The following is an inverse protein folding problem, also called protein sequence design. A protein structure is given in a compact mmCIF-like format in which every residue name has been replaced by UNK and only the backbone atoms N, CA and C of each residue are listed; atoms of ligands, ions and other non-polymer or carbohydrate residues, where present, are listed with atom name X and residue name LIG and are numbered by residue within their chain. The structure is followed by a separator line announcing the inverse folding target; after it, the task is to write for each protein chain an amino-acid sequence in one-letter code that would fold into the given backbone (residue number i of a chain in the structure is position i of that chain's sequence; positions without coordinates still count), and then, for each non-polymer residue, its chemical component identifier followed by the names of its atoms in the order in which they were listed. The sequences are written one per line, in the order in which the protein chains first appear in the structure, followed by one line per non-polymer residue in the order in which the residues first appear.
data_IF_160885198620
#
_entry.id   IF_160885198620
#
_cell.length_a   1.000
_cell.length_b   1.000
_cell.length_c   1.000
_cell.angle_alpha   90.00
_cell.angle_beta   90.00
_cell.angle_gamma   90.00
#
_symmetry.space_group_name_H-M   'P 1'
#
loop_
_entity.id
_entity.type
_entity.pdbx_description
1 polymer ?
#
# COMPACT_ATOMS: atom_id res chain seq x y z
N UNK A 1 -0.39 16.93 5.92
CA UNK A 1 -1.60 17.30 6.88
C UNK A 1 -2.37 15.42 6.43
N UNK A 2 -3.30 14.93 7.50
CA UNK A 2 -3.54 13.81 7.30
C UNK A 2 -4.21 14.19 6.31
N UNK A 3 -4.50 13.11 5.38
CA UNK A 3 -5.60 12.64 4.31
C UNK A 3 -6.79 12.76 4.85
N UNK A 4 -8.05 13.46 3.88
CA UNK A 4 -9.10 12.97 4.21
C UNK A 4 -9.68 11.63 4.16
N UNK A 5 -11.32 11.33 4.34
CA UNK A 5 -11.64 9.52 3.98
C UNK A 5 -11.78 10.07 2.44
N UNK A 6 -12.45 10.65 1.52
CA UNK A 6 -12.07 10.57 0.62
C UNK A 6 -10.78 10.69 -0.50
N UNK A 7 -9.98 10.85 0.19
CA UNK A 7 -8.68 10.64 -0.14
C UNK A 7 -7.86 9.15 -0.01
N UNK A 8 -8.31 8.67 1.27
CA UNK A 8 -7.89 7.43 1.47
C UNK A 8 -8.59 6.44 0.87
N UNK A 9 -10.00 6.30 0.41
CA UNK A 9 -10.72 5.61 -0.62
C UNK A 9 -10.33 5.84 -2.39
N UNK A 10 -9.74 6.61 -2.72
CA UNK A 10 -9.25 7.27 -3.31
C UNK A 10 -8.46 6.13 -3.81
N UNK A 11 -7.13 6.38 -2.50
CA UNK A 11 -6.15 5.40 -3.01
C UNK A 11 -5.70 4.02 -2.81
N UNK A 12 -6.99 3.35 -1.90
CA UNK A 12 -7.50 2.18 -1.52
C UNK A 12 -7.99 1.70 -3.19
N UNK A 13 -8.63 2.47 -3.84
CA UNK A 13 -9.30 2.22 -5.15
C UNK A 13 -8.43 1.92 -6.16
N UNK A 14 -7.09 2.58 -6.21
CA UNK A 14 -5.80 2.95 -6.91
C UNK A 14 -5.43 1.67 -6.49
N UNK A 15 -4.91 1.51 -5.27
CA UNK A 15 -4.30 0.35 -5.21
C UNK A 15 -4.70 -1.23 -5.83
N UNK A 16 -6.13 -1.32 -5.73
CA UNK A 16 -7.15 -2.27 -5.82
C UNK A 16 -6.80 -2.47 -7.39
N UNK A 17 -7.15 -0.78 -8.18
CA UNK A 17 -6.71 -1.46 -9.80
C UNK A 17 -5.45 -1.98 -9.94
N UNK A 18 -4.57 -1.80 -9.28
CA UNK A 18 -3.03 -2.21 -9.47
C UNK A 18 -2.99 -3.79 -8.97
N UNK A 19 -3.77 -4.30 -7.78
CA UNK A 19 -4.23 -5.41 -7.67
C UNK A 19 -4.86 -6.43 -8.49
N UNK A 20 -5.86 -5.42 -9.30
CA UNK A 20 -6.41 -6.30 -10.82
C UNK A 20 -5.47 -6.30 -12.05
N UNK A 21 -4.76 -5.94 -12.00
CA UNK A 21 -3.68 -5.90 -13.40
C UNK A 21 -3.59 -7.11 -13.37
N UNK A 22 -3.10 -7.90 -14.81
CA UNK A 22 -3.10 -9.21 -14.86
C UNK A 22 -1.18 -9.51 -14.66
N UNK A 23 -0.16 -8.55 -14.85
CA UNK A 23 1.11 -8.82 -14.25
C UNK A 23 1.66 -9.01 -12.91
N UNK A 24 0.47 -8.45 -12.56
CA UNK A 24 0.86 -8.82 -10.46
C UNK A 24 0.61 -10.32 -9.99
N UNK A 25 0.29 -11.20 -10.71
CA UNK A 25 -0.05 -12.64 -10.47
C UNK A 25 1.56 -12.94 -11.08
N UNK A 26 2.74 -12.36 -11.53
CA UNK A 26 3.72 -13.03 -12.38
C UNK A 26 4.40 -13.12 -11.34
N UNK A 27 5.20 -14.03 -10.37
CA UNK A 27 6.27 -14.13 -9.05
C UNK A 27 6.95 -12.85 -9.50
N UNK A 28 7.83 -12.32 -10.30
CA UNK A 28 8.51 -11.12 -10.12
C UNK A 28 7.94 -10.05 -9.47
N UNK A 29 6.25 -10.01 -9.20
CA UNK A 29 5.48 -8.85 -8.62
C UNK A 29 5.04 -9.35 -7.21
N UNK A 30 5.39 -10.51 -6.94
CA UNK A 30 4.83 -10.86 -5.54
C UNK A 30 5.09 -9.90 -4.25
N UNK A 31 6.52 -9.20 -4.10
CA UNK A 31 6.50 -7.98 -2.91
C UNK A 31 5.80 -7.03 -3.32
N UNK A 32 5.05 -6.41 -4.45
CA UNK A 32 4.18 -5.60 -4.86
C UNK A 32 2.61 -6.17 -4.47
N UNK A 33 2.87 -7.33 -4.84
CA UNK A 33 0.95 -7.78 -4.68
C UNK A 33 0.97 -7.97 -3.12
N UNK A 34 2.14 -8.53 -2.47
CA UNK A 34 2.26 -8.61 -0.80
C UNK A 34 2.12 -7.53 0.04
N UNK A 35 2.94 -6.35 -0.63
CA UNK A 35 2.58 -4.62 -0.14
C UNK A 35 1.50 -4.27 -0.26
N UNK A 36 0.87 -4.45 -1.28
CA UNK A 36 -0.15 -3.71 -1.91
C UNK A 36 -1.18 -3.99 -1.14
N UNK A 37 -1.44 -5.38 -0.82
CA UNK A 37 -2.87 -6.17 -0.18
C UNK A 37 -2.59 -6.23 1.63
N UNK A 38 -1.50 -6.21 2.03
CA UNK A 38 -1.79 -5.28 3.34
C UNK A 38 -1.66 -3.71 3.50
N UNK A 39 -1.22 -2.68 1.85
CA UNK A 39 -1.29 -1.55 2.20
C UNK A 39 -3.28 -1.17 2.37
N UNK A 40 -4.16 -2.48 1.45
CA UNK A 40 -5.25 -2.09 1.94
C UNK A 40 -5.81 -2.44 3.15
N UNK A 41 -5.45 -3.20 3.76
CA UNK A 41 -5.91 -3.30 4.83
C UNK A 41 -5.25 -2.28 5.98
N UNK A 42 -4.55 -2.31 6.26
CA UNK A 42 -3.90 -0.73 6.49
C UNK A 42 -4.69 0.70 6.63
N UNK A 43 -5.37 0.90 5.10
CA UNK A 43 -5.88 2.11 5.02
C UNK A 43 -7.77 1.88 5.39
N UNK A 44 -7.80 0.52 5.57
CA UNK A 44 -9.66 0.34 5.91
C UNK A 44 -9.42 -0.05 7.05
N UNK A 45 -8.34 -0.36 8.12
CA UNK A 45 -8.47 -0.83 9.39
C UNK A 45 -8.18 1.10 9.92
N UNK A 46 -7.80 2.05 9.24
CA UNK A 46 -7.21 3.84 9.94
C UNK A 46 -5.87 2.85 10.66
N UNK A 47 -5.49 2.28 10.37
CA UNK A 47 -3.46 1.34 11.08
C UNK A 47 -2.98 2.45 11.40
N UNK A 48 -2.69 3.14 12.20
CA UNK A 48 -1.73 4.48 12.14
C UNK A 48 -0.32 3.89 12.51
N UNK A 49 -0.05 3.01 13.08
CA UNK A 49 0.81 2.09 13.39
C UNK A 49 1.90 1.29 12.64
N UNK A 50 3.17 0.80 12.33
CA UNK A 50 3.68 -0.14 11.80
C UNK A 50 3.43 -1.57 12.43
N UNK A 51 2.71 -1.83 13.38
CA UNK A 51 2.54 -2.52 13.60
C UNK A 51 1.52 -4.55 12.43
N UNK A 52 2.66 -5.35 13.01
CA UNK A 52 2.24 -6.19 12.06
C UNK A 52 3.15 -6.45 10.47
N UNK A 53 3.42 -5.09 10.22
CA UNK A 53 4.38 -4.85 8.60
C UNK A 53 5.85 -6.10 8.51
N UNK A 54 6.56 -6.08 10.20
CA UNK A 54 7.67 -6.95 10.21
C UNK A 54 7.30 -8.57 10.17
N UNK A 55 6.20 -8.90 9.49
CA UNK A 55 5.25 -10.72 9.16
C UNK A 55 5.54 -10.52 7.38
N UNK A 56 5.50 -9.19 7.07
CA UNK A 56 5.44 -9.82 5.46
C UNK A 56 7.09 -10.33 5.24
N UNK A 57 7.34 -11.02 4.29
CA UNK A 57 8.26 -11.72 4.00
C UNK A 57 9.31 -11.02 2.90
N UNK A 58 8.78 -9.93 2.22
CA UNK A 58 9.37 -9.04 1.47
C UNK A 58 10.33 -7.54 1.99
N UNK A 59 11.13 -7.25 1.72
CA UNK A 59 11.47 -5.87 2.16
C UNK A 59 10.81 -4.96 1.07
N UNK A 60 10.53 -4.88 -0.03
CA UNK A 60 9.92 -4.19 -1.13
C UNK A 60 8.32 -3.97 -0.70
N UNK A 61 7.72 -5.59 -0.12
CA UNK A 61 6.26 -5.64 0.50
C UNK A 61 6.03 -4.80 1.78
N UNK A 62 6.75 -4.81 2.57
CA UNK A 62 6.68 -3.91 3.62
C UNK A 62 7.40 -2.62 3.46
N UNK A 63 8.08 -1.93 2.41
CA UNK A 63 8.32 -0.70 2.07
C UNK A 63 7.04 -0.10 1.56
N UNK A 64 6.10 -0.57 1.17
CA UNK A 64 5.13 -0.39 0.24
C UNK A 64 3.76 -0.09 1.70
N UNK A 65 3.95 -0.97 2.97
CA UNK A 65 3.26 -1.09 3.69
C UNK A 65 3.46 -0.23 4.73
N UNK A 66 4.56 0.44 4.86
CA UNK A 66 5.51 1.19 5.54
C UNK A 66 4.27 2.57 4.91
N UNK A 67 4.56 3.08 3.43
CA UNK A 67 4.02 4.16 2.62
C UNK A 67 2.44 3.99 3.42
N UNK A 68 1.81 2.94 3.14
CA UNK A 68 0.17 3.19 3.91
C UNK A 68 0.27 4.11 4.51
N UNK A 69 0.79 3.39 6.24
CA UNK A 69 1.41 4.26 7.40
C UNK A 69 1.23 5.47 7.44
N UNK A 70 2.75 5.84 6.68
CA UNK A 70 2.89 7.35 6.47
C UNK A 70 1.97 8.47 5.65
N UNK A 71 1.15 7.72 4.59
CA UNK A 71 -0.10 8.16 4.01
C UNK A 71 -1.05 8.82 5.00
N UNK A 72 -1.50 7.40 6.09
CA UNK A 72 -2.52 8.22 6.79
C UNK A 72 -1.93 9.42 8.35
N UNK A 73 -0.73 9.06 8.26
CA UNK A 73 0.32 9.97 9.18
C UNK A 73 0.53 11.80 8.35
N UNK A 74 -0.21 11.47 6.75
CA UNK A 74 0.21 12.50 5.97
C UNK A 74 1.98 13.02 6.09
N UNK A 75 2.62 12.22 6.14
CA UNK A 75 3.82 12.05 5.80
C UNK A 75 4.63 12.18 4.11
N UNK A 76 3.52 11.20 3.60
CA UNK A 76 3.66 11.48 2.40
C UNK A 76 2.08 11.45 1.77
N UNK A 77 2.43 11.46 -0.06
CA UNK A 77 1.18 11.89 -0.59
C UNK A 77 0.84 10.88 -0.97
N UNK A 78 -0.64 10.21 -1.66
CA UNK A 78 -0.94 9.48 -2.18
C UNK A 78 -0.18 9.00 -3.51
N UNK A 79 0.23 9.81 -4.13
CA UNK A 79 1.10 9.66 -5.32
C UNK A 79 2.28 8.48 -5.09
N UNK A 80 2.74 8.78 -3.68
CA UNK A 80 4.05 7.80 -3.40
C UNK A 80 3.83 6.61 -2.79
N UNK A 81 2.65 6.56 -2.35
CA UNK A 81 2.29 4.88 -2.20
C UNK A 81 1.42 4.25 -3.66
N UNK A 82 0.85 4.72 -4.26
CA UNK A 82 0.02 4.45 -5.10
C UNK A 82 1.40 4.31 -6.66
N UNK A 83 2.68 5.18 -6.23
CA UNK A 83 3.82 5.31 -7.47
C UNK A 83 4.33 3.37 -7.83
N UNK A 84 4.25 2.77 -7.04
CA UNK A 84 4.88 1.61 -7.16
C UNK A 84 4.97 1.18 -7.82
N UNK A 85 5.91 0.57 -8.91
CA UNK A 85 5.76 0.20 -10.45
C UNK A 85 5.40 -1.30 -10.31
N UNK A 86 4.69 -1.91 -11.00
CA UNK A 86 5.12 -3.44 -11.12
C UNK A 86 6.27 -3.65 -12.29
N UNK A 87 6.65 -4.97 -12.32
CA UNK A 87 7.87 -5.62 -12.46
C UNK A 87 7.33 -5.99 -14.21
#
# INVERSE_FOLDING_TARGET
MKPTEKQIEKAIEEIRKKLAQPGITKAANFPQKEGYTEAVDILVEDRQTYEGIDKLETVQGRAIAVLAVDFLNGECDQKILCGVALK
#
